data_IF_493063200963
#
_entry.id   IF_493063200963
#
_cell.length_a   1.000
_cell.length_b   1.000
_cell.length_c   1.000
_cell.angle_alpha   90.00
_cell.angle_beta   90.00
_cell.angle_gamma   90.00
#
_symmetry.space_group_name_H-M   'P 1'
#
loop_
_entity.id
_entity.type
_entity.pdbx_description
1 polymer ?
#
# COMPACT_ATOMS: atom_id res chain seq x y z
N UNK A 1 5.97 6.24 -20.20
CA UNK A 1 6.58 5.09 -19.99
C UNK A 1 4.98 4.54 -19.43
N UNK A 2 4.51 3.38 -20.52
CA UNK A 2 3.55 2.68 -20.10
C UNK A 2 3.20 1.63 -19.13
N UNK A 3 2.97 1.00 -17.90
CA UNK A 3 2.92 0.11 -16.83
C UNK A 3 1.05 -0.53 -17.10
N UNK A 4 1.68 -1.70 -17.29
CA UNK A 4 0.32 -2.41 -16.75
C UNK A 4 -0.40 -3.14 -18.65
N UNK A 5 0.29 -3.43 -19.28
CA UNK A 5 -0.02 -3.89 -20.87
C UNK A 5 -0.74 -5.23 -20.71
N UNK A 6 -1.85 -5.06 -21.11
CA UNK A 6 -3.14 -6.12 -21.71
C UNK A 6 -3.04 -7.03 -22.79
N UNK A 7 -3.33 -7.62 -23.24
CA UNK A 7 -3.08 -8.32 -25.04
C UNK A 7 -3.90 -7.44 -26.20
N UNK A 8 -4.91 -6.24 -25.94
CA UNK A 8 -5.59 -5.35 -26.34
C UNK A 8 -4.19 -4.58 -26.67
N UNK A 9 -4.08 -3.86 -25.10
CA UNK A 9 -3.02 -2.76 -25.62
C UNK A 9 -1.59 -3.68 -26.49
N UNK A 10 -1.12 -4.71 -26.18
CA UNK A 10 0.02 -5.27 -27.06
C UNK A 10 -0.37 -5.29 -28.69
N UNK A 11 -1.34 -5.62 -28.73
CA UNK A 11 -1.52 -6.00 -30.15
C UNK A 11 -1.57 -4.46 -31.28
N UNK A 12 -2.36 -3.40 -30.64
CA UNK A 12 -2.68 -2.18 -30.86
C UNK A 12 -1.35 -1.66 -31.24
N UNK A 13 -0.56 -1.89 -30.26
CA UNK A 13 0.89 -1.22 -30.39
C UNK A 13 1.53 -1.49 -31.56
N UNK A 14 1.72 -3.55 -31.39
CA UNK A 14 2.32 -3.99 -32.44
C UNK A 14 1.95 -4.07 -33.91
N UNK A 15 1.03 -3.42 -33.94
CA UNK A 15 0.32 -2.91 -35.59
C UNK A 15 0.24 -1.81 -35.62
N UNK A 16 0.76 -1.39 -35.21
CA UNK A 16 0.41 0.27 -34.84
C UNK A 16 2.13 1.03 -35.93
N UNK A 17 2.09 1.49 -37.09
CA UNK A 17 3.10 2.13 -37.26
C UNK A 17 3.29 3.71 -36.85
N UNK A 18 2.37 4.43 -36.00
CA UNK A 18 2.22 5.76 -35.49
C UNK A 18 3.39 5.91 -34.74
N UNK A 19 4.01 6.76 -34.28
CA UNK A 19 4.98 7.52 -32.79
C UNK A 19 3.97 7.49 -32.38
N UNK A 20 4.44 7.43 -30.69
CA UNK A 20 3.63 7.28 -29.43
C UNK A 20 3.85 8.88 -29.32
N UNK A 21 2.52 9.37 -29.56
CA UNK A 21 3.00 10.83 -28.97
C UNK A 21 1.22 10.57 -27.72
N UNK A 22 1.17 11.52 -26.98
CA UNK A 22 0.33 11.87 -26.29
C UNK A 22 -1.13 11.36 -26.53
N UNK A 23 -1.75 11.55 -27.74
CA UNK A 23 -3.09 11.17 -28.08
C UNK A 23 -3.21 9.81 -28.26
N UNK A 24 -1.78 8.67 -29.27
CA UNK A 24 -2.00 7.93 -29.27
C UNK A 24 -1.72 7.11 -27.83
N UNK A 25 -0.70 7.53 -26.82
CA UNK A 25 -0.80 6.68 -25.64
C UNK A 25 -2.37 6.73 -25.29
N UNK A 26 -3.22 7.91 -25.17
CA UNK A 26 -4.68 7.83 -24.55
C UNK A 26 -5.44 7.02 -25.12
N UNK A 27 -5.33 6.42 -26.75
CA UNK A 27 -5.79 5.96 -27.30
C UNK A 27 -5.46 4.39 -26.79
N UNK A 28 -4.30 3.97 -26.74
CA UNK A 28 -3.76 3.28 -26.05
C UNK A 28 -4.42 2.30 -25.16
N UNK A 29 -4.59 3.61 -24.01
CA UNK A 29 -5.01 3.22 -22.10
C UNK A 29 -6.96 2.94 -22.73
N UNK A 30 -7.26 3.63 -23.45
CA UNK A 30 -8.75 3.44 -23.73
C UNK A 30 -9.00 2.01 -24.31
N UNK A 31 -8.47 1.23 -25.47
CA UNK A 31 -8.30 0.59 -25.91
C UNK A 31 -7.76 -0.85 -24.40
N UNK A 32 -7.00 -0.28 -23.99
CA UNK A 32 -6.79 -1.47 -23.20
C UNK A 32 -7.91 -1.46 -21.91
N UNK A 33 -8.53 -0.19 -21.41
CA UNK A 33 -9.67 -0.56 -21.06
C UNK A 33 -10.66 -1.23 -21.34
N UNK A 34 -11.14 -1.10 -22.48
CA UNK A 34 -12.02 -1.75 -23.56
C UNK A 34 -11.72 -3.33 -23.52
N UNK A 35 -10.36 -3.92 -23.39
CA UNK A 35 -9.98 -5.46 -23.03
C UNK A 35 -10.35 -6.23 -21.80
N UNK A 36 -10.99 -5.10 -21.01
CA UNK A 36 -11.35 -6.25 -19.54
C UNK A 36 -12.49 -6.06 -19.32
N UNK A 37 -13.00 -7.28 -19.76
CA UNK A 37 -14.47 -7.82 -19.89
C UNK A 37 -14.68 -8.61 -18.28
N UNK A 38 -16.08 -8.81 -18.11
CA UNK A 38 -16.33 -9.99 -16.97
C UNK A 38 -16.65 -11.08 -17.56
N UNK A 39 -16.27 -12.20 -17.89
CA UNK A 39 -16.11 -13.10 -18.62
C UNK A 39 -17.56 -14.03 -17.96
N UNK A 40 -18.15 -13.69 -16.67
CA UNK A 40 -19.19 -14.21 -16.24
C UNK A 40 -20.54 -13.21 -17.08
N UNK A 41 -20.33 -12.06 -17.00
CA UNK A 41 -21.25 -11.48 -17.54
C UNK A 41 -20.94 -10.12 -19.36
N UNK A 42 -20.74 -10.98 -19.90
CA UNK A 42 -19.95 -10.91 -21.17
C UNK A 42 -20.42 -9.59 -22.17
N UNK A 43 -22.12 -9.41 -21.58
CA UNK A 43 -23.16 -8.57 -22.25
C UNK A 43 -22.86 -7.37 -21.65
N UNK A 44 -22.29 -6.92 -20.37
CA UNK A 44 -22.27 -5.45 -19.52
C UNK A 44 -21.35 -5.19 -19.76
N UNK A 45 -21.35 -4.01 -20.68
CA UNK A 45 -20.06 -3.23 -20.71
C UNK A 45 -19.47 -2.93 -19.54
N UNK A 46 -18.45 -3.04 -19.24
CA UNK A 46 -17.31 -2.74 -18.89
C UNK A 46 -17.47 -1.11 -18.07
N UNK A 47 -18.53 -1.25 -16.68
CA UNK A 47 -18.50 0.20 -16.54
C UNK A 47 -17.70 0.91 -16.04
N UNK A 48 -16.66 1.96 -16.87
CA UNK A 48 -15.50 2.80 -17.07
C UNK A 48 -15.73 3.27 -15.16
N UNK A 49 -14.63 2.81 -14.58
CA UNK A 49 -14.80 3.24 -13.07
C UNK A 49 -14.91 3.92 -12.77
N UNK A 50 -16.52 4.82 -12.60
CA UNK A 50 -16.54 6.02 -12.22
C UNK A 50 -15.57 6.65 -11.24
N UNK A 51 -14.84 7.18 -11.90
CA UNK A 51 -14.04 7.97 -10.90
C UNK A 51 -14.70 8.89 -10.25
N UNK A 52 -15.43 7.94 -8.91
CA UNK A 52 -15.88 8.57 -7.92
C UNK A 52 -15.10 9.55 -7.56
N UNK A 53 -15.58 10.78 -7.77
CA UNK A 53 -14.75 11.90 -7.40
C UNK A 53 -15.12 11.83 -5.95
N UNK A 54 -13.56 11.58 -5.41
CA UNK A 54 -13.57 11.48 -3.69
C UNK A 54 -13.84 12.80 -3.66
N UNK A 55 -14.76 13.43 -3.16
CA UNK A 55 -15.21 15.05 -3.02
C UNK A 55 -14.25 14.99 -2.23
N UNK A 56 -13.69 16.42 -2.88
CA UNK A 56 -12.79 16.80 -1.98
C UNK A 56 -13.58 17.01 -0.52
N UNK A 57 -13.55 16.27 0.08
CA UNK A 57 -13.35 16.17 1.37
C UNK A 57 -12.91 17.31 2.22
N UNK A 58 -13.37 18.10 2.89
CA UNK A 58 -13.08 19.41 3.48
C UNK A 58 -12.45 18.81 4.23
N UNK A 59 -11.36 19.26 4.40
CA UNK A 59 -10.52 18.50 6.15
C UNK A 59 -11.68 19.51 7.18
N UNK A 60 -12.18 18.15 7.61
CA UNK A 60 -12.63 18.22 8.38
C UNK A 60 -12.25 18.44 10.38
N UNK A 61 -10.94 19.23 10.01
CA UNK A 61 -10.38 19.94 10.97
C UNK A 61 -10.79 18.68 12.44
N UNK A 62 -9.35 18.31 12.71
CA UNK A 62 -8.77 17.28 13.77
C UNK A 62 -7.85 16.55 13.51
N UNK A 63 -8.03 15.48 15.01
CA UNK A 63 -7.10 14.59 14.65
C UNK A 63 -7.13 13.21 13.42
N UNK A 64 -6.32 12.78 13.38
CA UNK A 64 -6.03 12.13 11.94
C UNK A 64 -6.45 10.75 12.52
N UNK A 65 -7.59 9.51 12.35
CA UNK A 65 -7.88 8.12 12.64
C UNK A 65 -6.92 8.02 11.99
N UNK A 66 -6.08 7.38 12.73
CA UNK A 66 -5.03 6.00 12.13
C UNK A 66 -6.25 4.33 11.83
N UNK A 67 -6.50 4.34 10.40
CA UNK A 67 -7.33 3.11 10.40
C UNK A 67 -6.32 1.84 9.75
N UNK A 68 -5.72 2.13 9.54
CA UNK A 68 -4.25 0.55 9.39
C UNK A 68 -2.72 0.84 9.90
N UNK A 69 -2.11 0.15 10.77
CA UNK A 69 -0.72 0.37 10.05
C UNK A 69 -0.44 -0.88 9.73
N UNK A 70 0.71 -0.81 8.65
CA UNK A 70 0.86 -1.93 8.30
C UNK A 70 2.40 -2.17 7.53
N UNK A 71 3.02 -3.38 7.55
CA UNK A 71 4.42 -3.76 7.33
C UNK A 71 4.07 -4.71 6.43
N UNK A 72 4.75 -3.95 4.72
CA UNK A 72 4.41 -4.99 4.02
C UNK A 72 5.85 -4.54 2.94
N UNK A 73 7.09 -5.33 2.82
CA UNK A 73 8.40 -4.84 2.29
C UNK A 73 7.66 -4.61 0.70
N UNK A 74 6.55 -5.05 0.47
CA UNK A 74 6.56 -4.14 -1.00
C UNK A 74 5.78 -2.95 -1.23
N UNK A 75 5.36 -2.86 -0.33
CA UNK A 75 4.75 -1.23 0.12
C UNK A 75 3.42 -1.33 -0.59
N UNK A 76 3.03 -0.34 -1.40
CA UNK A 76 2.19 -0.15 -2.54
C UNK A 76 1.95 -0.95 -3.37
N UNK A 77 1.44 -1.93 -3.45
CA UNK A 77 0.75 -3.15 -4.48
C UNK A 77 -0.41 -3.30 -4.77
N UNK A 78 -0.75 -4.10 -5.63
CA UNK A 78 -2.13 -4.66 -5.95
C UNK A 78 -3.11 -4.95 -4.71
N UNK A 79 -2.92 -6.26 -3.75
CA UNK A 79 -3.11 -6.07 -2.67
C UNK A 79 -3.72 -5.59 -1.71
N UNK A 80 -2.23 -4.78 -1.40
CA UNK A 80 -2.48 -3.27 0.05
C UNK A 80 -3.97 -2.67 -1.20
N UNK A 81 -3.55 -1.91 -2.08
CA UNK A 81 -4.70 -1.16 -3.03
C UNK A 81 -5.91 -1.75 -3.05
N UNK A 82 -6.29 -2.74 -3.64
CA UNK A 82 -7.47 -3.19 -3.88
C UNK A 82 -8.28 -3.77 -2.41
N UNK A 83 -7.45 -4.41 -1.73
CA UNK A 83 -8.17 -4.96 -0.47
C UNK A 83 -7.78 -4.19 0.86
N UNK A 84 -7.02 -3.65 1.16
CA UNK A 84 -6.96 -3.25 2.42
C UNK A 84 -7.25 -1.63 2.68
N UNK A 85 -6.63 -0.54 1.44
CA UNK A 85 -7.29 0.73 0.90
C UNK A 85 -8.90 0.74 1.14
N UNK A 86 -9.56 -0.05 0.39
CA UNK A 86 -11.05 -0.12 0.26
C UNK A 86 -11.79 -0.71 1.60
N UNK A 87 -10.94 -1.86 2.15
CA UNK A 87 -12.06 -2.09 3.82
C UNK A 87 -11.80 -1.19 4.25
N UNK A 88 -10.28 -0.34 4.76
CA UNK A 88 -10.63 0.57 5.67
C UNK A 88 -11.05 2.23 5.49
N UNK A 89 -11.42 2.09 4.06
CA UNK A 89 -11.82 3.56 3.41
C UNK A 89 -10.84 4.61 3.93
N UNK A 90 -9.03 4.04 3.76
CA UNK A 90 -7.94 5.44 3.95
C UNK A 90 -7.97 6.39 2.60
N UNK A 91 -8.39 7.45 3.35
CA UNK A 91 -8.35 8.96 2.30
C UNK A 91 -7.00 9.23 1.91
N UNK A 92 -6.01 8.68 3.21
CA UNK A 92 -4.64 9.24 2.72
C UNK A 92 -3.74 8.35 3.47
N UNK A 93 -2.84 7.98 2.41
CA UNK A 93 -1.51 6.85 2.56
C UNK A 93 -0.57 7.48 2.80
N UNK A 94 0.46 6.46 3.84
CA UNK A 94 1.91 7.56 4.52
C UNK A 94 2.64 6.43 3.81
N UNK A 95 3.44 6.13 2.81
CA UNK A 95 4.40 5.24 3.10
C UNK A 95 5.57 5.79 4.13
N UNK A 96 6.33 5.16 4.67
CA UNK A 96 7.31 5.19 5.64
C UNK A 96 8.62 4.02 5.15
N UNK A 97 9.64 4.54 4.41
CA UNK A 97 10.74 3.95 3.97
C UNK A 97 11.14 4.75 3.44
N UNK A 98 12.72 4.74 4.24
CA UNK A 98 14.03 5.27 4.32
C UNK A 98 14.53 5.33 2.29
N UNK A 99 14.35 4.18 2.29
CA UNK A 99 15.38 3.69 0.62
C UNK A 99 14.28 4.38 -0.60
N UNK A 100 13.01 4.36 -0.25
CA UNK A 100 11.78 4.53 -1.06
C UNK A 100 11.91 6.12 -1.16
N UNK A 101 11.91 6.60 -0.15
CA UNK A 101 11.96 8.02 0.12
C UNK A 101 12.29 8.73 -0.53
N UNK A 102 13.50 8.21 -0.61
CA UNK A 102 15.00 8.78 -1.03
C UNK A 102 15.52 8.54 -2.64
N UNK A 103 14.36 8.07 -3.31
CA UNK A 103 14.30 7.70 -4.63
C UNK A 103 13.25 8.18 -5.41
N UNK A 104 13.60 8.74 -6.35
CA UNK A 104 12.59 9.00 -7.49
C UNK A 104 11.82 8.39 -7.70
N UNK A 105 12.53 7.47 -8.70
CA UNK A 105 11.85 6.47 -9.42
C UNK A 105 11.33 5.84 -9.06
N UNK A 106 11.33 4.96 -7.63
CA UNK A 106 10.45 4.41 -6.15
C UNK A 106 9.31 5.48 -6.04
N UNK A 107 9.40 6.44 -5.91
CA UNK A 107 8.57 7.04 -5.77
C UNK A 107 7.41 7.48 -6.79
N UNK A 108 7.86 7.33 -7.79
CA UNK A 108 7.11 7.81 -9.03
C UNK A 108 6.30 6.74 -9.61
N UNK A 109 6.52 5.34 -8.87
CA UNK A 109 5.73 3.98 -8.95
C UNK A 109 4.81 3.79 -8.38
N UNK A 110 5.24 4.37 -7.06
CA UNK A 110 3.81 4.29 -5.90
C UNK A 110 3.20 5.59 -5.95
N UNK A 111 3.47 6.72 -7.12
CA UNK A 111 2.31 7.55 -7.36
C UNK A 111 1.53 7.23 -8.14
N UNK A 112 2.08 6.09 -9.64
CA UNK A 112 0.79 5.27 -10.43
C UNK A 112 0.25 4.31 -9.55
N UNK A 113 0.68 3.63 -8.65
CA UNK A 113 0.15 2.60 -7.72
C UNK A 113 -1.32 2.70 -7.09
N UNK A 114 -1.21 3.71 -6.22
CA UNK A 114 -2.13 4.65 -5.45
C UNK A 114 -4.05 4.36 -6.45
N UNK A 115 -4.80 4.21 -5.58
CA UNK A 115 -5.96 4.54 -5.64
C UNK A 115 -6.30 5.90 -5.89
N UNK A 116 -7.42 6.17 -7.53
CA UNK A 116 -7.99 7.33 -7.51
C UNK A 116 -8.32 7.78 -6.37
N UNK A 117 -8.60 9.54 -6.03
CA UNK A 117 -9.46 10.22 -5.02
C UNK A 117 -8.12 9.55 -3.70
N UNK A 118 -7.43 8.66 -3.60
CA UNK A 118 -6.43 8.43 -2.27
C UNK A 118 -5.69 9.55 -2.39
N UNK A 119 -5.48 10.08 -0.88
CA UNK A 119 -3.57 10.97 -1.19
C UNK A 119 -2.59 9.97 -0.76
N UNK A 120 -1.14 10.25 -1.57
CA UNK A 120 -0.11 9.51 -1.11
C UNK A 120 0.92 10.72 -0.84
N UNK A 121 1.68 10.35 0.51
CA UNK A 121 2.67 10.77 0.76
C UNK A 121 3.81 9.50 1.51
N UNK A 122 5.05 9.48 0.73
CA UNK A 122 6.14 9.30 0.75
C UNK A 122 7.67 9.37 1.54
N UNK A 123 7.61 9.32 2.60
CA UNK A 123 8.75 10.01 3.74
C UNK A 123 9.59 9.13 4.59
N UNK A 124 10.61 9.83 4.66
CA UNK A 124 11.32 8.62 5.83
C UNK A 124 10.91 8.72 7.09
N UNK A 125 11.49 8.19 7.78
CA UNK A 125 11.06 8.00 9.67
C UNK A 125 10.61 9.26 10.45
N UNK A 126 12.25 9.83 9.83
CA UNK A 126 12.38 11.36 10.49
C UNK A 126 11.49 12.45 10.44
N UNK A 127 11.05 12.16 8.89
CA UNK A 127 10.17 13.52 7.61
C UNK A 127 9.15 12.65 8.36
N UNK A 128 8.61 11.78 8.85
CA UNK A 128 7.23 10.80 9.05
C UNK A 128 6.84 11.90 10.31
N UNK A 129 7.83 11.50 10.97
CA UNK A 129 7.45 11.68 12.57
C UNK A 129 7.27 13.27 12.78
N UNK A 130 7.94 14.54 11.91
CA UNK A 130 7.91 15.61 11.93
C UNK A 130 6.56 16.22 11.63
N UNK A 131 5.90 15.19 10.65
CA UNK A 131 4.84 15.64 9.95
C UNK A 131 3.55 15.16 10.62
N UNK A 132 3.73 14.28 11.83
CA UNK A 132 2.72 13.74 12.27
C UNK A 132 1.51 15.14 13.10
N UNK A 133 2.31 16.08 13.74
CA UNK A 133 1.51 17.14 14.36
C UNK A 133 0.67 17.81 13.45
N UNK A 134 1.31 18.02 11.74
CA UNK A 134 0.51 18.73 11.02
C UNK A 134 -0.96 17.65 10.61
N UNK A 135 -0.16 16.06 10.35
CA UNK A 135 -1.56 15.25 10.32
C UNK A 135 -2.73 15.41 10.82
N UNK A 136 -2.63 15.08 12.52
CA UNK A 136 -3.37 14.65 13.10
C UNK A 136 -4.39 16.50 13.12
N UNK A 137 -4.23 17.79 12.64
CA UNK A 137 -5.07 18.52 12.30
C UNK A 137 -5.75 18.70 10.79
N UNK A 138 -5.63 17.79 9.98
CA UNK A 138 -6.39 17.06 8.74
C UNK A 138 -7.65 16.37 9.12
N UNK A 139 -8.21 16.02 9.91
CA UNK A 139 -9.77 15.12 9.89
C UNK A 139 -9.46 13.67 9.33
N UNK A 140 -8.60 13.08 8.47
CA UNK A 140 -8.17 12.33 7.57
C UNK A 140 -7.93 10.92 7.93
N UNK A 141 -8.98 10.11 7.60
CA UNK A 141 -8.41 8.06 7.81
C UNK A 141 -7.40 8.03 7.39
N UNK A 142 -5.92 7.79 8.12
CA UNK A 142 -5.32 7.39 7.44
C UNK A 142 -4.60 6.02 7.64
N UNK A 143 -4.00 5.72 6.50
CA UNK A 143 -3.05 3.87 6.23
C UNK A 143 -2.02 4.60 6.46
N UNK A 144 -0.50 3.67 7.60
CA UNK A 144 0.62 4.22 7.32
C UNK A 144 1.18 2.30 7.13
N UNK A 145 2.29 2.78 5.85
CA UNK A 145 2.67 1.28 5.57
C UNK A 145 4.45 1.52 5.57
N UNK A 146 4.87 0.79 6.05
CA UNK A 146 6.50 0.50 6.78
C UNK A 146 6.54 -0.68 5.26
N UNK A 147 7.93 -0.43 5.10
CA UNK A 147 8.87 -1.55 4.13
C UNK A 147 9.30 -2.58 4.62
N UNK A 148 9.91 -2.33 6.27
CA UNK A 148 10.84 -2.87 7.02
C UNK A 148 10.67 -2.43 8.48
N UNK A 149 11.06 -3.46 8.89
CA UNK A 149 10.70 -3.88 11.07
C UNK A 149 11.80 -2.80 11.34
N UNK A 150 12.73 -2.49 11.25
CA UNK A 150 13.70 -1.56 11.96
C UNK A 150 13.17 -0.27 11.57
N UNK A 151 13.06 0.54 10.89
CA UNK A 151 11.51 1.66 10.49
C UNK A 151 10.70 1.80 11.22
N UNK A 152 9.66 0.82 10.94
CA UNK A 152 8.88 0.51 12.02
C UNK A 152 8.61 0.54 13.52
N UNK A 153 10.07 -0.07 13.90
CA UNK A 153 10.43 0.07 15.43
C UNK A 153 11.01 1.69 15.64
N UNK A 154 11.65 2.24 15.07
CA UNK A 154 12.60 3.34 15.34
C UNK A 154 11.24 4.25 14.96
N UNK A 155 10.03 4.20 14.17
CA UNK A 155 9.16 5.35 14.78
C UNK A 155 8.37 4.71 15.42
N UNK A 156 8.04 3.51 15.93
CA UNK A 156 7.11 3.50 17.24
C UNK A 156 7.67 3.83 18.36
N UNK A 157 9.01 3.82 18.77
CA UNK A 157 9.93 4.39 19.77
C UNK A 157 9.72 5.42 19.91
N UNK A 158 9.17 7.12 19.05
CA UNK A 158 8.56 8.04 19.31
C UNK A 158 7.07 8.41 18.90
N UNK A 159 6.54 7.55 18.09
CA UNK A 159 5.05 7.53 18.43
C UNK A 159 4.54 6.62 17.40
N UNK A 160 3.02 6.07 18.72
CA UNK A 160 2.84 5.06 18.99
C UNK A 160 1.25 5.55 17.69
N UNK A 161 1.11 4.20 16.96
CA UNK A 161 -0.06 4.67 15.46
C UNK A 161 -0.83 3.50 16.23
N UNK A 162 -0.86 3.04 16.92
CA UNK A 162 -1.50 1.60 17.19
C UNK A 162 -1.48 0.38 16.83
N UNK A 163 -2.57 -0.52 16.90
CA UNK A 163 -2.19 -1.99 16.44
C UNK A 163 -1.08 -1.84 14.95
N UNK A 164 -0.28 -3.30 14.96
CA UNK A 164 0.29 -3.64 13.80
C UNK A 164 -0.26 -4.54 13.16
N UNK A 165 -0.14 -4.59 11.67
CA UNK A 165 -0.49 -5.56 11.10
C UNK A 165 0.44 -5.63 10.25
N UNK A 166 1.57 -7.14 10.11
CA UNK A 166 2.42 -8.10 9.64
C UNK A 166 1.70 -8.38 8.39
N UNK A 167 1.90 -7.99 7.17
CA UNK A 167 1.30 -8.19 6.03
C UNK A 167 2.03 -9.59 5.07
N UNK A 168 3.35 -8.93 4.77
CA UNK A 168 4.17 -9.79 3.89
C UNK A 168 5.75 -9.07 4.11
N UNK A 169 6.39 -9.87 4.22
CA UNK A 169 8.20 -9.60 4.31
C UNK A 169 8.97 -10.34 3.02
N UNK A 170 9.68 -10.32 3.07
CA UNK A 170 10.86 -11.07 1.75
C UNK A 170 10.95 -12.20 2.41
N UNK A 171 11.03 -13.41 1.72
CA UNK A 171 12.02 -14.53 2.19
C UNK A 171 13.01 -14.58 1.62
N UNK A 172 14.17 -15.11 2.78
CA UNK A 172 15.64 -14.99 2.17
C UNK A 172 15.93 -16.32 3.77
N UNK A 173 17.44 -16.31 3.27
CA UNK A 173 18.08 -17.61 4.06
C UNK A 173 18.07 -17.19 5.72
N UNK A 174 17.95 -17.95 6.35
CA UNK A 174 17.67 -17.33 7.38
C UNK A 174 16.09 -16.85 8.27
N UNK A 175 15.36 -16.75 7.32
CA UNK A 175 14.20 -16.29 7.83
C UNK A 175 13.07 -17.32 8.33
N UNK A 176 12.24 -17.56 9.27
CA UNK A 176 11.51 -18.26 9.32
C UNK A 176 9.95 -17.99 9.14
N UNK A 177 8.81 -18.67 9.23
CA UNK A 177 7.43 -18.46 9.08
C UNK A 177 6.96 -17.73 10.27
N UNK A 178 6.06 -17.03 10.29
CA UNK A 178 5.46 -16.22 11.45
C UNK A 178 3.79 -16.70 10.89
N UNK A 179 3.23 -16.55 12.01
CA UNK A 179 1.67 -16.11 11.63
C UNK A 179 0.98 -17.90 10.84
N UNK A 180 1.41 -19.04 10.88
CA UNK A 180 1.25 -19.89 10.85
C UNK A 180 1.06 -20.51 9.51
N UNK A 181 0.82 -21.56 8.62
CA UNK A 181 0.59 -22.30 7.37
C UNK A 181 -0.10 -21.18 6.23
N UNK A 182 0.92 -20.76 4.80
CA UNK A 182 0.19 -20.25 4.24
C UNK A 182 0.84 -18.82 4.50
N UNK A 183 1.29 -18.15 5.60
CA UNK A 183 1.43 -16.61 5.74
C UNK A 183 2.73 -16.31 5.13
N UNK A 184 2.75 -14.64 4.31
CA UNK A 184 3.62 -14.11 3.72
C UNK A 184 4.81 -13.91 4.60
N UNK A 185 4.52 -13.47 6.29
CA UNK A 185 5.40 -13.18 7.16
C UNK A 185 6.80 -14.01 6.98
N UNK A 186 7.90 -13.74 6.62
CA UNK A 186 9.13 -14.44 7.27
C UNK A 186 10.27 -13.43 7.72
N UNK A 187 10.65 -13.95 8.93
CA UNK A 187 11.24 -12.86 9.79
C UNK A 187 12.41 -13.68 10.06
N UNK A 188 14.25 -12.95 10.54
CA UNK A 188 15.26 -13.28 10.89
C UNK A 188 15.11 -13.10 12.18
N UNK A 189 16.59 -13.23 12.40
CA UNK A 189 16.55 -12.90 14.25
C UNK A 189 16.67 -11.21 14.28
N UNK A 190 17.42 -10.74 13.49
CA UNK A 190 16.92 -9.40 13.62
C UNK A 190 15.90 -8.65 13.65
N UNK A 191 15.14 -8.92 12.36
CA UNK A 191 13.39 -8.56 12.40
C UNK A 191 12.52 -9.24 13.66
N UNK A 192 12.97 -10.57 14.14
CA UNK A 192 12.31 -10.98 15.09
C UNK A 192 12.51 -9.78 16.56
N UNK A 193 13.68 -9.74 16.60
CA UNK A 193 14.26 -8.67 17.58
C UNK A 193 13.09 -7.17 17.58
N UNK A 194 12.92 -6.89 16.84
CA UNK A 194 12.46 -5.45 16.35
C UNK A 194 10.99 -5.99 16.61
N UNK A 195 10.48 -7.21 16.12
CA UNK A 195 9.15 -7.48 16.17
C UNK A 195 8.40 -7.41 17.98
N UNK A 196 9.49 -7.77 19.14
CA UNK A 196 10.02 -8.48 20.01
C UNK A 196 9.76 -7.31 20.45
N UNK A 197 10.58 -6.01 20.44
CA UNK A 197 10.61 -4.49 21.29
C UNK A 197 9.47 -3.99 20.95
N UNK A 198 8.63 -4.24 19.87
CA UNK A 198 7.78 -3.96 19.94
C UNK A 198 6.24 -4.52 20.40
N UNK A 199 6.42 -5.77 20.74
CA UNK A 199 5.34 -6.51 21.93
C UNK A 199 5.86 -5.71 23.42
N UNK A 200 7.42 -5.42 23.51
CA UNK A 200 7.79 -5.27 24.74
C UNK A 200 6.98 -4.08 25.26
N UNK A 201 7.00 -3.16 23.92
CA UNK A 201 6.48 -1.37 24.18
C UNK A 201 5.15 -1.63 24.22
N UNK A 202 4.31 -2.55 24.42
CA UNK A 202 2.63 -3.05 24.29
C UNK A 202 2.49 -2.95 23.44
N UNK A 203 2.41 -2.96 22.11
CA UNK A 203 1.85 -2.86 20.64
C UNK A 203 1.74 -3.86 20.69
N UNK A 204 -0.05 -4.02 20.28
CA UNK A 204 -0.58 -5.46 19.34
C UNK A 204 -0.07 -5.44 18.20
N UNK A 205 0.31 -6.35 17.75
CA UNK A 205 0.56 -7.60 16.38
C UNK A 205 -0.30 -8.32 15.61
N UNK A 206 -0.22 -8.34 14.86
CA UNK A 206 -1.31 -9.61 14.07
C UNK A 206 -1.11 -9.66 12.48
N UNK A 207 -0.36 -10.77 12.42
CA UNK A 207 -0.61 -11.18 10.85
C UNK A 207 -1.53 -11.69 10.09
N UNK A 208 -2.23 -10.68 9.03
CA UNK A 208 -3.14 -11.34 8.25
C UNK A 208 -2.36 -10.41 6.77
N UNK A 209 -2.52 -10.98 6.07
CA UNK A 209 -2.31 -10.74 4.33
C UNK A 209 -3.14 -10.37 3.25
N UNK A 210 -4.69 -10.43 3.89
CA UNK A 210 -5.63 -9.69 3.29
C UNK A 210 -6.67 -9.82 4.22
N UNK A 211 -7.96 -8.82 4.11
CA UNK A 211 -8.75 -8.86 4.93
C UNK A 211 -9.96 -9.51 4.87
N UNK A 212 -9.79 -10.74 3.61
CA UNK A 212 -10.73 -11.88 3.82
C UNK A 212 -9.78 -13.32 4.43
N UNK A 213 -8.92 -12.89 4.87
CA UNK A 213 -7.83 -14.21 5.36
C UNK A 213 -8.21 -14.15 6.87
N UNK A 214 -7.75 -15.20 7.82
CA UNK A 214 -7.99 -15.21 9.21
C UNK A 214 -6.65 -13.96 9.85
N UNK A 215 -7.03 -13.88 10.80
CA UNK A 215 -6.69 -12.98 11.72
C UNK A 215 -5.32 -13.57 12.89
N UNK A 216 -4.11 -13.78 12.30
CA UNK A 216 -3.30 -14.00 13.60
C UNK A 216 -2.56 -13.78 14.70
N UNK A 217 -3.26 -13.57 15.75
CA UNK A 217 -2.23 -12.51 17.06
C UNK A 217 -0.81 -12.93 17.51
N UNK A 218 0.01 -12.27 17.54
CA UNK A 218 1.28 -12.47 17.99
C UNK A 218 1.12 -11.98 19.53
N UNK A 219 1.10 -13.32 20.29
CA UNK A 219 0.74 -12.70 21.84
C UNK A 219 1.69 -13.05 22.21
N UNK A 220 3.51 -14.05 21.71
CA UNK A 220 4.62 -14.25 22.52
C UNK A 220 5.24 -13.75 21.76
N UNK A 221 6.54 -13.74 22.18
CA UNK A 221 7.78 -13.39 21.64
C UNK A 221 8.33 -14.10 20.47
N UNK A 222 9.04 -14.15 19.48
CA UNK A 222 9.41 -14.77 18.21
C UNK A 222 10.61 -14.97 18.60
#
# INVERSE_FOLDING_TARGET
VIAGMNMPMVLTLALSDKRLDAAAVRDLVAEGRRGIVDCAHPDVPAQEPQAQAAGRSKANGGPAKIVLTRLDYRLLHGQVVFSWVTKVGAERIIVVDDATANDEVRKGALRLAKPAGVRLNVFTVDRALKKMAKLNTLGEKVMFVFGNTSELRRFYESYRLGPVNLGATANHDGAQMIGGKGSSVFLDDAQKADVNALLDMGVKIYVQQTPALPRVDVTERL
#
